data_IF_564766603033
#
_entry.id   IF_564766603033
#
_cell.length_a   1.000
_cell.length_b   1.000
_cell.length_c   1.000
_cell.angle_alpha   90.00
_cell.angle_beta   90.00
_cell.angle_gamma   90.00
#
_symmetry.space_group_name_H-M   'P 1'
#
loop_
_entity.id
_entity.type
_entity.pdbx_description
1 polymer ?
#
# COMPACT_ATOMS: atom_id res chain seq x y z
N UNK A 1 10.27 18.58 -5.64
CA UNK A 1 9.14 17.95 -5.15
C UNK A 1 9.11 16.46 -4.06
N UNK A 2 8.00 16.77 -3.56
CA UNK A 2 7.94 15.64 -2.15
C UNK A 2 7.48 14.49 -2.77
N UNK A 3 8.43 13.53 -2.81
CA UNK A 3 7.84 11.87 -3.02
C UNK A 3 6.65 11.60 -1.74
N UNK A 4 6.94 11.75 -0.69
CA UNK A 4 5.88 11.85 0.33
C UNK A 4 4.46 11.61 0.07
N UNK A 5 4.27 12.16 -1.19
CA UNK A 5 2.95 12.76 -1.39
C UNK A 5 2.20 11.32 -2.40
N UNK A 6 3.32 10.58 -2.69
CA UNK A 6 2.69 9.33 -4.03
C UNK A 6 3.05 8.66 -3.18
N UNK A 7 2.23 7.01 -3.37
CA UNK A 7 2.11 5.82 -2.65
C UNK A 7 2.38 4.98 -3.92
N UNK A 8 4.09 5.26 -3.91
CA UNK A 8 4.64 4.80 -5.27
C UNK A 8 4.69 2.81 -4.69
N UNK A 9 5.03 2.42 -3.52
CA UNK A 9 5.29 1.24 -3.35
C UNK A 9 4.01 0.43 -4.03
N UNK A 10 2.61 1.45 -3.60
CA UNK A 10 0.88 0.25 -3.70
C UNK A 10 0.87 0.45 -5.07
N UNK A 11 1.03 1.74 -5.85
CA UNK A 11 1.00 1.61 -7.71
C UNK A 11 1.50 0.59 -7.87
N UNK A 12 3.07 0.48 -7.75
CA UNK A 12 3.45 -0.96 -8.32
C UNK A 12 3.27 -2.10 -7.63
N UNK A 13 2.29 -2.37 -6.62
CA UNK A 13 1.67 -3.68 -6.42
C UNK A 13 1.09 -3.66 -6.89
N UNK A 14 -0.09 -2.65 -7.15
CA UNK A 14 -1.64 -2.95 -7.64
C UNK A 14 -1.01 -3.36 -9.20
N UNK A 15 -0.22 -2.49 -10.10
CA UNK A 15 0.08 -3.13 -11.24
C UNK A 15 0.38 -4.41 -11.63
N UNK A 16 1.56 -4.75 -10.32
CA UNK A 16 1.98 -6.33 -9.95
C UNK A 16 0.74 -7.41 -10.58
N UNK A 17 -0.36 -6.96 -8.98
CA UNK A 17 -1.54 -7.88 -9.02
C UNK A 17 -2.06 -7.86 -10.45
N UNK A 18 -2.33 -6.95 -11.31
CA UNK A 18 -3.12 -6.71 -12.64
C UNK A 18 -2.45 -7.78 -13.56
N UNK A 19 -1.11 -7.80 -14.15
CA UNK A 19 -0.36 -8.57 -13.99
C UNK A 19 -0.20 -9.78 -14.27
N UNK A 20 -0.23 -10.01 -12.74
CA UNK A 20 -0.76 -11.62 -12.53
C UNK A 20 -1.82 -11.93 -12.74
N UNK A 21 -2.66 -11.57 -12.55
CA UNK A 21 -4.26 -11.87 -12.59
C UNK A 21 -4.43 -12.29 -14.60
N UNK A 22 -3.56 -10.88 -15.32
CA UNK A 22 -3.62 -11.12 -16.91
C UNK A 22 -2.87 -12.67 -17.30
N UNK A 23 -1.36 -12.47 -16.28
CA UNK A 23 -0.58 -13.97 -16.74
C UNK A 23 -1.14 -15.34 -16.13
N UNK A 24 -2.35 -15.46 -15.39
CA UNK A 24 -2.74 -16.59 -14.94
C UNK A 24 -3.67 -16.81 -15.83
N UNK A 25 -4.08 -15.99 -16.83
CA UNK A 25 -5.30 -16.09 -18.01
C UNK A 25 -4.40 -16.72 -18.81
N UNK A 26 -3.35 -16.56 -19.20
CA UNK A 26 -2.29 -17.03 -20.91
C UNK A 26 -2.58 -18.61 -20.64
N UNK A 27 -2.35 -19.13 -19.80
CA UNK A 27 -2.37 -20.62 -19.83
C UNK A 27 -0.94 -21.44 -20.31
N UNK A 28 -0.57 -21.62 -21.39
CA UNK A 28 0.30 -21.95 -21.65
C UNK A 28 1.69 -21.05 -21.91
N UNK A 29 0.96 -19.90 -22.04
CA UNK A 29 2.05 -18.93 -22.86
C UNK A 29 2.42 -17.81 -21.29
N UNK A 30 2.43 -18.94 -20.43
CA UNK A 30 2.88 -17.49 -18.76
C UNK A 30 3.60 -17.38 -18.93
N UNK A 31 4.70 -16.07 -18.75
CA UNK A 31 5.35 -15.78 -17.83
C UNK A 31 5.97 -15.59 -16.51
N UNK A 32 7.11 -16.04 -16.74
CA UNK A 32 8.11 -16.65 -15.14
C UNK A 32 8.08 -15.62 -14.45
N UNK A 33 8.56 -15.90 -13.34
CA UNK A 33 8.82 -14.47 -12.49
C UNK A 33 9.84 -13.26 -12.47
N UNK A 34 10.88 -13.55 -13.51
CA UNK A 34 11.50 -12.82 -13.60
C UNK A 34 10.94 -11.59 -14.26
N UNK A 35 10.34 -12.34 -15.55
CA UNK A 35 9.38 -11.59 -16.75
C UNK A 35 8.51 -10.67 -15.89
N UNK A 36 7.49 -11.58 -15.44
CA UNK A 36 6.57 -10.61 -14.40
C UNK A 36 6.90 -9.25 -13.43
N UNK A 37 8.39 -9.57 -13.08
CA UNK A 37 8.81 -8.15 -12.52
C UNK A 37 9.31 -7.01 -13.29
N UNK A 38 10.18 -7.77 -14.62
CA UNK A 38 9.95 -6.72 -15.88
C UNK A 38 8.96 -5.95 -16.21
N UNK A 39 8.05 -6.91 -16.69
CA UNK A 39 7.13 -6.11 -17.43
C UNK A 39 5.94 -5.20 -16.18
N UNK A 40 5.73 -5.44 -14.78
CA UNK A 40 5.80 -4.50 -13.65
C UNK A 40 6.25 -3.19 -13.82
N UNK A 41 7.59 -3.58 -14.08
CA UNK A 41 8.58 -2.28 -13.54
C UNK A 41 8.08 -1.54 -14.84
N UNK A 42 8.35 -1.94 -16.24
CA UNK A 42 8.00 -1.36 -17.20
C UNK A 42 6.74 -0.19 -17.40
N UNK A 43 5.82 -0.66 -16.92
CA UNK A 43 4.11 -0.86 -16.65
C UNK A 43 4.31 0.55 -15.80
N UNK A 44 5.08 0.49 -14.29
CA UNK A 44 4.92 1.15 -13.82
C UNK A 44 5.80 2.66 -13.97
N UNK A 45 7.14 2.48 -14.60
CA UNK A 45 7.50 3.35 -15.18
C UNK A 45 6.77 4.98 -15.90
N UNK A 46 6.30 4.11 -16.98
CA UNK A 46 5.60 4.48 -17.52
C UNK A 46 4.24 5.38 -17.22
N UNK A 47 3.84 4.90 -16.42
CA UNK A 47 2.53 4.96 -15.50
C UNK A 47 2.44 6.49 -14.54
N UNK A 48 4.09 6.41 -14.39
CA UNK A 48 4.68 7.84 -13.80
C UNK A 48 5.40 8.70 -14.27
N UNK A 49 5.18 8.30 -15.15
CA UNK A 49 6.00 9.72 -16.72
C UNK A 49 4.91 9.65 -17.00
N UNK A 50 4.19 9.88 -17.09
CA UNK A 50 2.58 10.01 -17.62
C UNK A 50 1.49 10.71 -17.16
N UNK A 51 2.12 10.67 -15.73
CA UNK A 51 1.38 11.75 -14.17
C UNK A 51 0.08 10.81 -14.31
N UNK A 52 0.20 9.81 -14.64
CA UNK A 52 -1.13 8.66 -13.81
C UNK A 52 -1.24 8.37 -12.61
N UNK A 53 0.07 8.78 -12.36
CA UNK A 53 -0.01 8.53 -10.39
C UNK A 53 -1.11 9.71 -9.98
N UNK A 54 -2.14 9.31 -9.35
CA UNK A 54 -2.95 10.25 -8.62
C UNK A 54 -1.92 10.53 -7.23
N UNK A 55 -2.01 11.35 -6.51
CA UNK A 55 -1.77 11.51 -5.15
C UNK A 55 -2.61 10.60 -4.26
N UNK A 56 -1.66 9.56 -3.52
CA UNK A 56 -2.40 8.80 -2.38
C UNK A 56 -2.95 10.08 -1.37
N UNK A 57 -4.44 9.73 -1.54
CA UNK A 57 -5.23 10.52 -0.45
C UNK A 57 -5.30 10.01 0.93
N UNK A 58 -4.07 10.08 1.51
CA UNK A 58 -3.99 9.40 2.62
C UNK A 58 -5.13 10.48 3.80
N UNK A 59 -5.69 9.73 4.58
CA UNK A 59 -6.69 10.10 5.42
C UNK A 59 -6.23 10.99 6.26
N UNK A 60 -6.61 11.85 6.94
CA UNK A 60 -6.21 12.84 7.73
C UNK A 60 -5.46 12.01 8.82
N UNK A 61 -5.95 11.03 9.13
CA UNK A 61 -5.32 9.78 10.71
C UNK A 61 -4.14 9.08 9.84
N UNK A 62 -4.09 9.05 8.79
CA UNK A 62 -2.86 8.89 7.72
C UNK A 62 -1.70 9.42 7.72
N UNK A 63 -2.02 10.50 7.90
CA UNK A 63 -1.33 11.85 7.52
C UNK A 63 -0.73 12.06 8.94
N UNK A 64 -1.35 12.25 9.72
CA UNK A 64 -0.90 12.19 11.08
C UNK A 64 0.00 11.21 12.04
N UNK A 65 -0.24 9.99 11.27
CA UNK A 65 0.41 8.80 11.68
C UNK A 65 1.63 8.69 11.17
N UNK A 66 1.77 9.41 10.13
CA UNK A 66 3.37 8.96 8.80
C UNK A 66 4.02 10.34 9.61
N UNK A 67 3.92 11.51 9.69
CA UNK A 67 4.27 12.67 10.91
C UNK A 67 4.84 11.93 12.31
N UNK A 68 3.76 11.21 13.28
CA UNK A 68 4.57 10.94 14.58
C UNK A 68 5.42 10.55 14.32
N UNK A 69 5.62 9.38 13.09
CA UNK A 69 6.32 7.92 12.82
C UNK A 69 7.90 8.37 12.16
N UNK A 70 7.79 9.96 11.70
CA UNK A 70 8.98 10.35 10.97
C UNK A 70 10.15 10.30 11.45
N UNK A 71 10.38 10.60 12.66
CA UNK A 71 11.46 10.58 13.59
C UNK A 71 11.93 9.21 14.03
N UNK A 72 10.86 8.44 14.34
CA UNK A 72 11.41 7.26 14.95
C UNK A 72 12.20 6.39 14.10
N UNK A 73 13.08 6.21 14.50
CA UNK A 73 14.30 5.20 13.59
C UNK A 73 13.97 3.60 14.29
N UNK A 74 14.00 3.75 15.73
CA UNK A 74 13.79 2.68 16.23
C UNK A 74 13.34 1.59 16.38
N UNK A 75 13.01 0.32 15.97
CA UNK A 75 12.03 -0.79 15.61
C UNK A 75 11.17 -0.58 16.90
N UNK A 76 12.06 -0.45 17.95
CA UNK A 76 10.85 -1.24 18.87
C UNK A 76 9.82 0.17 19.09
N UNK A 77 9.74 1.40 19.33
CA UNK A 77 8.88 2.47 19.05
C UNK A 77 8.10 2.16 18.23
N UNK A 78 8.55 2.24 16.69
CA UNK A 78 7.81 2.32 15.55
C UNK A 78 6.48 0.61 16.17
N UNK A 79 7.26 -0.18 17.06
CA UNK A 79 6.10 -1.41 17.00
C UNK A 79 4.88 -0.85 18.43
N UNK A 80 5.36 -0.20 19.32
CA UNK A 80 4.47 0.32 20.28
C UNK A 80 3.29 1.07 19.56
N UNK A 81 3.25 1.99 18.53
CA UNK A 81 3.03 3.01 17.88
C UNK A 81 1.72 2.15 17.44
N UNK A 82 2.22 0.65 16.25
CA UNK A 82 1.36 0.19 15.79
C UNK A 82 0.50 -0.86 16.30
N UNK A 83 1.27 -1.46 17.53
CA UNK A 83 0.23 -2.18 18.72
C UNK A 83 -0.91 -1.16 19.45
N UNK A 84 -0.69 0.10 19.91
CA UNK A 84 -1.31 0.63 20.41
C UNK A 84 -2.60 1.29 19.11
N UNK A 85 -2.46 1.35 18.27
CA UNK A 85 -3.46 1.49 16.80
C UNK A 85 -4.11 0.13 16.98
N UNK A 86 -3.36 -1.14 16.64
CA UNK A 86 -4.16 -2.33 16.63
C UNK A 86 -5.31 -2.28 17.28
N UNK A 87 -4.97 -2.66 18.60
CA UNK A 87 -5.61 -2.47 20.00
C UNK A 87 -7.02 -1.53 20.06
N UNK A 88 -6.59 0.13 19.24
CA UNK A 88 -8.28 0.66 19.04
C UNK A 88 -8.95 0.43 17.99
N UNK A 89 -8.23 -0.16 17.41
CA UNK A 89 -9.02 -0.41 15.84
C UNK A 89 -9.85 -2.14 16.50
N UNK A 90 -9.15 -2.94 17.31
CA UNK A 90 -10.19 -3.93 17.76
C UNK A 90 -11.00 -3.94 19.06
N UNK A 91 -10.58 -2.79 19.62
CA UNK A 91 -11.75 -2.41 20.22
C UNK A 91 -13.04 -1.72 19.85
N UNK A 92 -12.87 -0.92 18.89
CA UNK A 92 -14.12 -0.18 18.22
C UNK A 92 -14.66 -1.58 17.46
N UNK A 93 -14.30 -2.12 16.90
CA UNK A 93 -15.21 -3.61 16.43
C UNK A 93 -16.22 -3.94 17.49
N UNK A 94 -15.44 -4.55 18.70
CA UNK A 94 -16.42 -4.85 19.92
C UNK A 94 -17.30 -4.39 20.39
N UNK A 95 -17.03 -2.75 20.30
CA UNK A 95 -18.42 -1.78 20.67
C UNK A 95 -19.23 -1.76 19.61
N UNK A 96 -19.39 -1.64 18.20
CA UNK A 96 -20.14 -2.01 17.30
C UNK A 96 -21.14 -2.86 17.17
N UNK A 97 -20.54 -4.14 17.76
CA UNK A 97 -21.33 -5.54 18.06
C UNK A 97 -22.38 -5.28 19.09
N UNK A 98 -22.25 -4.64 19.78
CA UNK A 98 -23.22 -3.87 20.86
C UNK A 98 -24.24 -2.77 20.63
N UNK A 99 -24.39 -2.62 19.29
CA UNK A 99 -25.42 -1.30 19.06
C UNK A 99 -26.31 -2.08 17.93
N UNK A 100 -26.40 -3.20 17.99
CA UNK A 100 -27.55 -3.86 17.28
C UNK A 100 -28.51 -4.71 17.88
N UNK A 101 -29.17 -3.88 18.93
CA UNK A 101 -30.40 -4.92 19.93
C UNK A 101 -31.61 -3.78 19.77
#
# INVERSE_FOLDING_TARGET
>A
MSYLKYNLPGLWFQIFREVLAANEKMDKDRLDKSMLREVTTSIFIASNQRGITRPYSYSKFQVALLELTKGLYHEPEQKKVYTAIKQLLTKKEKTNEHINT
#
